data_IF_504481582602
#
_entry.id   IF_504481582602
#
_cell.length_a   1.000
_cell.length_b   1.000
_cell.length_c   1.000
_cell.angle_alpha   90.00
_cell.angle_beta   90.00
_cell.angle_gamma   90.00
#
_symmetry.space_group_name_H-M   'P 1'
#
loop_
_entity.id
_entity.type
_entity.pdbx_description
1 polymer ?
#
# COMPACT_ATOMS: atom_id res chain seq x y z
N UNK A 1 21.16 -7.35 -48.14
CA UNK A 1 20.54 -8.31 -48.40
C UNK A 1 19.96 -8.85 -47.08
N UNK A 2 18.94 -9.11 -46.59
CA UNK A 2 18.10 -9.22 -46.37
C UNK A 2 17.34 -8.48 -44.99
N UNK A 3 17.10 -7.27 -45.15
CA UNK A 3 15.46 -6.84 -44.88
C UNK A 3 14.94 -7.37 -43.76
N UNK A 4 15.01 -5.99 -42.75
CA UNK A 4 13.57 -6.18 -41.98
C UNK A 4 12.60 -7.64 -41.49
N UNK A 5 12.85 -7.28 -40.21
CA UNK A 5 11.49 -7.85 -39.14
C UNK A 5 11.48 -7.65 -38.14
N UNK A 6 11.97 -6.95 -37.61
CA UNK A 6 11.87 -6.98 -36.48
C UNK A 6 11.33 -5.21 -35.99
N UNK A 7 10.68 -4.95 -36.38
CA UNK A 7 9.68 -3.45 -35.98
C UNK A 7 8.86 -4.09 -35.14
N UNK A 8 9.46 -3.90 -33.92
CA UNK A 8 8.49 -4.45 -32.72
C UNK A 8 7.27 -3.15 -32.64
N UNK A 9 5.81 -3.45 -32.99
CA UNK A 9 4.97 -2.58 -32.87
C UNK A 9 5.21 -2.01 -31.61
N UNK A 10 4.99 -0.56 -32.20
CA UNK A 10 5.04 0.89 -31.88
C UNK A 10 3.32 0.46 -31.13
N UNK A 11 3.38 -0.07 -29.87
CA UNK A 11 2.00 -0.55 -29.58
C UNK A 11 1.35 1.28 -29.68
N UNK A 12 -0.10 1.10 -29.66
CA UNK A 12 -0.73 1.96 -30.00
C UNK A 12 -0.91 2.36 -28.35
N UNK A 13 0.53 3.73 -27.89
CA UNK A 13 0.23 4.05 -26.68
C UNK A 13 -1.29 5.45 -26.36
N UNK A 14 -2.35 5.55 -27.16
CA UNK A 14 -3.52 5.93 -26.76
C UNK A 14 -4.28 5.31 -25.78
N UNK A 15 -4.16 3.96 -26.03
CA UNK A 15 -5.12 2.79 -25.01
C UNK A 15 -4.48 2.15 -24.27
N UNK A 16 -3.79 2.80 -23.46
CA UNK A 16 -3.31 2.72 -21.79
C UNK A 16 -3.91 2.90 -21.04
N UNK A 17 -4.89 1.96 -20.69
CA UNK A 17 -5.81 2.04 -19.47
C UNK A 17 -5.31 2.58 -18.21
N UNK A 18 -4.22 2.21 -18.07
CA UNK A 18 -3.37 2.61 -16.55
C UNK A 18 -2.43 3.80 -16.80
N UNK A 19 -2.91 4.89 -18.03
CA UNK A 19 -2.39 6.38 -18.15
C UNK A 19 -3.46 7.53 -17.85
N UNK A 20 -4.66 7.27 -16.97
CA UNK A 20 -5.54 7.80 -16.43
C UNK A 20 -5.41 8.89 -15.43
N UNK A 21 -4.31 10.16 -15.51
CA UNK A 21 -3.96 10.92 -14.08
C UNK A 21 -4.90 10.89 -13.72
N UNK A 22 -6.52 11.58 -13.82
CA UNK A 22 -7.60 11.53 -13.18
C UNK A 22 -8.14 10.05 -12.28
N UNK A 23 -8.28 9.29 -12.30
CA UNK A 23 -8.35 7.87 -11.80
C UNK A 23 -7.44 7.93 -10.74
N UNK A 24 -5.92 8.36 -10.78
CA UNK A 24 -4.97 8.01 -9.77
C UNK A 24 -5.38 9.64 -8.78
N UNK A 25 -5.95 10.03 -9.28
CA UNK A 25 -6.25 11.66 -8.17
C UNK A 25 -7.59 10.75 -7.39
N UNK A 26 -8.32 10.29 -8.14
CA UNK A 26 -9.66 9.52 -7.32
C UNK A 26 -9.38 8.81 -6.09
N UNK A 27 -8.22 8.18 -6.48
CA UNK A 27 -7.98 6.98 -5.56
C UNK A 27 -7.88 7.65 -4.61
N UNK A 28 -6.57 8.39 -4.88
CA UNK A 28 -5.84 8.80 -3.60
C UNK A 28 -6.66 9.98 -2.50
N UNK A 29 -8.17 10.35 -3.15
CA UNK A 29 -8.82 10.72 -2.37
C UNK A 29 -9.61 9.76 -1.60
N UNK A 30 -10.18 8.89 -2.36
CA UNK A 30 -10.87 7.45 -1.47
C UNK A 30 -9.80 7.34 -0.61
N UNK A 31 -8.60 7.19 -0.66
CA UNK A 31 -7.66 6.23 -0.14
C UNK A 31 -7.30 7.48 1.40
N UNK A 32 -7.49 8.40 1.29
CA UNK A 32 -7.42 9.41 2.13
C UNK A 32 -8.36 9.20 2.82
N UNK A 33 -9.86 9.61 2.58
CA UNK A 33 -10.99 9.37 3.52
C UNK A 33 -11.00 8.23 4.09
N UNK A 34 -10.65 6.76 3.19
CA UNK A 34 -10.28 5.72 3.96
C UNK A 34 -9.68 5.67 4.93
N UNK A 35 -8.28 6.33 5.15
CA UNK A 35 -7.64 6.42 6.35
C UNK A 35 -7.59 7.43 7.45
N UNK A 36 -8.41 8.28 7.29
CA UNK A 36 -9.40 9.09 8.07
C UNK A 36 -10.10 8.52 8.79
N UNK A 37 -11.41 7.83 8.19
CA UNK A 37 -12.59 6.56 8.45
C UNK A 37 -12.16 5.81 9.30
N UNK A 38 -11.04 5.02 8.82
CA UNK A 38 -10.30 3.82 9.71
C UNK A 38 -9.91 4.18 11.08
N UNK A 39 -8.89 5.36 11.32
CA UNK A 39 -8.17 5.75 12.48
C UNK A 39 -9.46 6.53 13.13
N UNK A 40 -10.40 7.63 12.73
CA UNK A 40 -11.55 7.43 13.74
C UNK A 40 -12.49 6.46 13.97
N UNK A 41 -12.23 5.42 13.01
CA UNK A 41 -13.05 4.40 13.89
C UNK A 41 -12.39 3.68 14.92
N UNK A 42 -11.13 3.21 14.66
CA UNK A 42 -10.50 2.74 15.92
C UNK A 42 -10.32 3.12 17.02
N UNK A 43 -10.18 4.99 17.24
CA UNK A 43 -10.29 5.53 17.84
C UNK A 43 -11.62 5.53 18.87
N UNK A 44 -12.52 4.62 18.13
CA UNK A 44 -13.82 4.84 19.15
C UNK A 44 -13.82 3.53 19.64
N UNK A 45 -13.20 2.60 18.98
CA UNK A 45 -13.53 1.10 19.38
C UNK A 45 -11.94 1.53 20.88
N UNK A 46 -11.30 2.58 21.23
CA UNK A 46 -10.83 2.08 22.44
C UNK A 46 -11.37 1.84 23.82
N UNK A 47 -12.27 2.16 23.66
CA UNK A 47 -12.89 1.85 25.37
C UNK A 47 -13.95 0.67 24.99
N UNK A 48 -13.73 -0.19 23.76
CA UNK A 48 -14.28 -1.25 24.09
C UNK A 48 -13.46 -2.33 24.90
N UNK A 49 -14.16 -3.87 25.54
CA UNK A 49 -13.63 -4.80 25.92
C UNK A 49 -12.63 -5.42 25.10
N UNK A 50 -11.35 -6.45 25.78
CA UNK A 50 -10.57 -7.13 24.75
C UNK A 50 -11.35 -8.42 24.06
N UNK A 51 -11.72 -8.49 22.92
CA UNK A 51 -12.39 -9.38 22.41
C UNK A 51 -11.06 -10.50 21.52
N UNK A 52 -11.25 -11.79 21.43
CA UNK A 52 -10.86 -13.08 21.51
C UNK A 52 -11.32 -13.27 19.53
N UNK A 53 -11.29 -13.21 18.41
CA UNK A 53 -12.19 -13.47 17.13
C UNK A 53 -10.93 -14.88 16.77
N UNK A 54 -11.67 -16.03 16.14
CA UNK A 54 -10.75 -16.83 14.99
C UNK A 54 -9.86 -18.03 16.02
N UNK A 55 -10.47 -18.24 17.04
CA UNK A 55 -10.36 -19.49 18.23
C UNK A 55 -8.82 -18.82 18.64
N UNK A 56 -8.88 -17.69 19.27
CA UNK A 56 -7.28 -16.96 19.43
C UNK A 56 -6.18 -16.41 18.75
N UNK A 57 -6.51 -16.10 17.15
CA UNK A 57 -5.52 -16.51 16.12
C UNK A 57 -5.73 -14.61 16.33
N UNK A 58 -6.78 -13.97 16.55
CA UNK A 58 -6.99 -12.67 16.20
C UNK A 58 -7.91 -12.10 17.49
N UNK A 59 -6.43 -11.05 18.67
CA UNK A 59 -6.78 -10.24 19.87
C UNK A 59 -7.00 -8.83 19.06
N UNK A 60 -8.21 -8.36 19.52
CA UNK A 60 -8.14 -7.19 19.43
C UNK A 60 -8.36 -6.11 21.13
N UNK A 61 -7.49 -5.50 21.51
CA UNK A 61 -7.37 -4.63 22.88
C UNK A 61 -7.61 -3.54 22.47
N UNK A 62 -7.79 -2.69 23.42
CA UNK A 62 -7.62 -1.03 23.53
C UNK A 62 -6.18 -0.88 22.87
N UNK A 63 -5.58 -1.44 23.17
CA UNK A 63 -3.80 -0.56 23.21
C UNK A 63 -3.62 -1.21 21.04
N UNK A 64 -4.41 -2.49 20.90
CA UNK A 64 -3.96 -2.70 19.43
C UNK A 64 -5.22 -1.97 18.89
N UNK A 65 -6.08 -1.17 19.43
CA UNK A 65 -6.79 -0.53 18.50
C UNK A 65 -6.19 0.94 18.60
N UNK A 66 -5.38 1.32 19.15
CA UNK A 66 -4.63 2.66 19.71
C UNK A 66 -3.22 2.87 18.55
N UNK A 67 -2.57 1.56 18.48
CA UNK A 67 -1.66 1.25 17.54
C UNK A 67 -2.52 1.39 16.12
N UNK A 68 -3.62 0.59 15.47
CA UNK A 68 -4.11 0.39 14.06
C UNK A 68 -4.56 1.84 13.92
N UNK A 69 -5.20 2.82 14.47
CA UNK A 69 -5.17 4.36 14.59
C UNK A 69 -3.99 5.42 14.04
N UNK A 70 -2.78 4.70 15.21
CA UNK A 70 -1.61 5.31 14.68
C UNK A 70 -0.68 4.91 13.69
N UNK A 71 -1.22 3.67 12.96
CA UNK A 71 -0.46 3.49 11.64
C UNK A 71 -1.24 3.69 10.82
N UNK A 72 -2.74 3.77 10.56
CA UNK A 72 -3.31 4.75 9.38
C UNK A 72 -2.90 6.30 9.55
N UNK A 73 -2.85 6.57 10.87
CA UNK A 73 -2.22 8.49 10.79
C UNK A 73 -0.73 8.50 9.93
N UNK A 74 -0.14 7.67 10.41
CA UNK A 74 1.55 7.33 9.81
C UNK A 74 1.26 7.22 8.32
N UNK A 75 0.35 6.50 7.67
CA UNK A 75 0.18 5.95 6.39
C UNK A 75 0.12 7.22 5.51
N UNK A 76 -1.40 7.65 6.88
CA UNK A 76 -1.87 9.35 5.56
C UNK A 76 -1.23 10.25 5.65
N UNK A 77 -0.21 10.54 6.61
CA UNK A 77 0.90 11.50 6.63
C UNK A 77 2.13 11.39 5.43
N UNK A 78 2.70 9.55 5.84
CA UNK A 78 3.40 9.65 4.53
C UNK A 78 2.53 9.83 3.16
N UNK A 79 1.42 9.39 2.78
CA UNK A 79 0.89 9.66 1.04
C UNK A 79 0.65 11.43 0.74
N UNK A 80 0.26 11.98 1.92
CA UNK A 80 0.54 13.33 1.54
C UNK A 80 1.78 14.10 1.48
N UNK A 81 3.24 13.63 2.14
CA UNK A 81 4.37 13.96 2.18
C UNK A 81 4.75 13.41 0.33
N UNK A 82 4.82 12.26 0.38
CA UNK A 82 4.81 11.48 -1.19
C UNK A 82 4.13 12.09 -2.47
N UNK A 83 3.00 12.50 -2.27
CA UNK A 83 2.29 13.10 -3.59
C UNK A 83 3.24 14.01 -4.14
N UNK A 84 3.90 14.71 -3.57
CA UNK A 84 4.69 15.60 -4.62
C UNK A 84 5.79 14.86 -5.52
N UNK A 85 6.57 14.16 -4.71
CA UNK A 85 8.12 13.23 -5.00
C UNK A 85 7.55 12.42 -6.37
N UNK A 86 5.56 11.80 -6.04
CA UNK A 86 5.69 10.90 -6.80
C UNK A 86 4.57 11.71 -8.04
N UNK A 87 4.55 13.03 -8.50
CA UNK A 87 4.06 13.35 -9.37
C UNK A 87 5.31 14.65 -9.86
N UNK A 88 6.32 14.61 -9.75
CA UNK A 88 7.45 15.07 -9.96
C UNK A 88 8.26 13.70 -10.58
N UNK A 89 8.44 13.24 -10.59
CA UNK A 89 9.04 11.59 -10.91
C UNK A 89 7.69 10.84 -12.32
N UNK A 90 6.86 11.09 -12.11
CA UNK A 90 6.21 10.22 -12.85
C UNK A 90 5.37 9.21 -12.73
N UNK A 91 5.40 8.97 -11.13
CA UNK A 91 5.01 7.69 -10.88
C UNK A 91 3.85 7.62 -10.08
N UNK A 92 2.92 9.06 -10.08
CA UNK A 92 1.42 9.42 -9.56
C UNK A 92 0.64 8.28 -10.35
N UNK A 93 0.56 6.87 -10.27
CA UNK A 93 -0.01 5.86 -10.34
C UNK A 93 -0.71 5.29 -9.50
N UNK A 94 -2.11 4.52 -9.72
CA UNK A 94 -3.72 3.78 -8.67
C UNK A 94 -2.13 2.60 -8.46
N UNK A 95 -1.36 1.99 -8.47
CA UNK A 95 -0.71 0.69 -8.10
C UNK A 95 0.01 1.04 -6.94
N UNK A 96 0.88 2.52 -6.82
CA UNK A 96 1.84 2.23 -5.68
C UNK A 96 0.61 3.24 -4.14
N UNK A 97 -0.33 3.57 -4.82
CA UNK A 97 -2.00 3.62 -3.75
C UNK A 97 -2.43 2.20 -2.97
N UNK A 98 -2.54 1.43 -4.18
CA UNK A 98 -2.99 0.08 -3.54
C UNK A 98 -1.44 -0.65 -2.84
N UNK A 99 -0.21 -0.75 -3.13
CA UNK A 99 0.55 -1.72 -2.84
C UNK A 99 1.02 -0.71 -1.64
N UNK A 100 0.89 -0.02 -1.44
CA UNK A 100 0.84 1.13 0.22
C UNK A 100 -0.58 1.05 1.15
N UNK A 101 -1.43 0.42 0.91
CA UNK A 101 -2.54 0.17 1.36
C UNK A 101 -2.83 -1.19 1.87
N UNK A 102 -2.46 -2.42 0.87
CA UNK A 102 -1.75 -3.66 1.26
C UNK A 102 -0.62 -4.25 1.84
N UNK A 103 0.37 -3.17 2.50
CA UNK A 103 1.43 -2.74 3.06
C UNK A 103 0.90 -2.34 4.60
N UNK A 104 -0.16 -1.76 4.70
CA UNK A 104 -0.66 -1.23 5.68
C UNK A 104 -1.89 -2.72 6.52
N UNK A 105 -2.60 -3.19 5.18
CA UNK A 105 -3.50 -4.07 5.88
C UNK A 105 -2.14 -5.06 6.72
N UNK A 106 -1.10 -5.41 6.26
CA UNK A 106 -0.10 -6.67 6.66
C UNK A 106 0.14 -5.96 8.22
N UNK A 107 0.21 -4.88 8.45
CA UNK A 107 0.50 -3.96 9.72
C UNK A 107 -0.81 -4.18 10.57
N UNK A 108 -1.62 -3.87 9.90
CA UNK A 108 -3.07 -3.87 10.69
C UNK A 108 -3.13 -5.38 11.37
N UNK A 109 -2.79 -6.49 10.69
CA UNK A 109 -2.75 -8.12 10.64
C UNK A 109 -1.92 -8.15 11.80
N UNK A 110 -0.62 -7.69 12.14
CA UNK A 110 0.42 -7.95 12.56
C UNK A 110 0.03 -7.18 13.74
N UNK A 111 -0.88 -6.14 14.36
CA UNK A 111 -0.87 -5.39 15.28
C UNK A 111 -2.09 -6.25 16.78
N UNK A 112 -2.73 -7.29 16.00
CA UNK A 112 -3.57 -8.16 16.15
C UNK A 112 -3.24 -9.50 16.51
N UNK A 113 -1.87 -9.96 16.11
CA UNK A 113 -1.20 -11.77 15.56
C UNK A 113 -1.44 -11.44 17.65
N UNK A 114 -1.91 -12.92 17.46
CA UNK A 114 -1.97 -13.18 19.36
C UNK A 114 -1.17 -14.72 19.18
N UNK A 115 -0.57 -15.34 17.74
CA UNK A 115 -0.15 -16.13 17.91
C UNK A 115 1.16 -16.74 16.44
N UNK A 116 2.33 -16.94 16.33
CA UNK A 116 3.51 -16.54 15.76
C UNK A 116 3.04 -17.07 14.15
N UNK A 117 2.22 -17.88 13.84
CA UNK A 117 1.44 -18.06 12.36
C UNK A 117 1.19 -16.30 12.19
N UNK A 118 0.23 -15.90 12.58
CA UNK A 118 -0.51 -14.80 12.44
C UNK A 118 0.24 -13.78 12.44
N UNK A 119 1.25 -13.96 13.23
CA UNK A 119 2.49 -12.69 12.72
C UNK A 119 3.60 -13.32 11.86
N UNK A 120 3.56 -14.31 11.53
CA UNK A 120 4.55 -14.82 10.33
C UNK A 120 3.75 -13.98 8.99
N UNK A 121 2.45 -14.35 8.56
CA UNK A 121 1.59 -13.64 7.37
C UNK A 121 1.63 -12.35 7.73
N UNK A 122 1.15 -11.86 8.46
CA UNK A 122 1.32 -10.21 8.50
C UNK A 122 2.65 -9.72 7.95
N UNK A 123 3.75 -10.73 8.73
CA UNK A 123 4.98 -10.04 7.69
C UNK A 123 5.10 -10.12 6.44
N UNK A 124 4.88 -11.33 6.21
CA UNK A 124 5.03 -11.79 4.56
C UNK A 124 4.02 -10.97 3.49
N UNK A 125 2.66 -10.81 4.05
CA UNK A 125 2.11 -9.59 3.61
C UNK A 125 2.74 -8.51 3.09
N UNK A 126 3.12 -7.86 4.32
CA UNK A 126 3.77 -6.23 4.54
C UNK A 126 4.86 -6.41 3.29
N UNK A 127 6.07 -7.38 3.60
CA UNK A 127 6.91 -7.89 2.72
C UNK A 127 7.36 -8.19 1.13
N UNK A 128 5.88 -8.60 0.67
CA UNK A 128 5.49 -8.64 -0.72
C UNK A 128 5.19 -7.08 -1.07
N UNK A 129 4.45 -6.14 -0.13
CA UNK A 129 3.94 -5.21 -0.39
C UNK A 129 5.09 -4.40 -0.75
N UNK A 130 6.00 -4.50 0.01
CA UNK A 130 7.02 -3.76 0.09
C UNK A 130 7.94 -4.13 -0.93
N UNK A 131 8.36 -5.03 -1.30
CA UNK A 131 8.87 -5.60 -2.27
C UNK A 131 8.61 -5.37 -4.07
N UNK A 132 7.04 -5.05 -3.90
CA UNK A 132 6.99 -4.10 -4.56
C UNK A 132 6.28 -3.05 -5.17
N UNK A 133 6.48 -2.19 -3.87
CA UNK A 133 6.71 -0.94 -3.94
C UNK A 133 8.21 -0.65 -4.71
N UNK A 134 9.14 -1.26 -3.97
CA UNK A 134 10.51 -0.95 -4.78
C UNK A 134 11.17 -1.14 -6.02
N UNK A 135 10.65 -2.45 -6.44
CA UNK A 135 10.32 -2.78 -8.22
C UNK A 135 9.57 -2.02 -9.24
N UNK A 136 8.73 -1.13 -8.63
CA UNK A 136 8.15 -0.16 -9.28
C UNK A 136 8.58 0.84 -9.86
N UNK A 137 10.35 0.82 -9.54
CA UNK A 137 11.55 1.76 -10.17
C UNK A 137 12.27 1.16 -10.96
N UNK A 138 11.86 0.63 -11.66
CA UNK A 138 12.87 -0.78 -12.86
C UNK A 138 13.52 0.49 -13.79
N UNK A 139 12.87 1.70 -14.33
CA UNK A 139 13.69 2.26 -15.48
C UNK A 139 14.56 3.25 -15.13
N UNK A 140 15.42 3.23 -13.68
CA UNK A 140 16.32 3.85 -13.46
C UNK A 140 17.51 3.14 -13.56
N UNK A 141 18.69 3.41 -14.08
CA UNK A 141 19.88 2.56 -13.65
C UNK A 141 20.68 2.54 -13.23
N UNK A 142 20.43 3.75 -12.20
CA UNK A 142 20.82 4.17 -10.69
C UNK A 142 20.19 2.95 -9.50
N UNK A 143 19.05 1.83 -9.73
CA UNK A 143 18.47 0.83 -8.94
C UNK A 143 19.13 -0.54 -9.49
N UNK A 144 19.78 -0.50 -10.27
CA UNK A 144 20.85 -2.11 -10.46
C UNK A 144 21.47 -2.18 -9.58
N UNK A 145 22.22 -1.49 -9.08
CA UNK A 145 23.52 -1.04 -8.31
C UNK A 145 23.28 -1.49 -6.84
N UNK A 146 21.87 -1.23 -6.28
CA UNK A 146 21.47 -1.16 -4.99
C UNK A 146 20.52 -2.70 -4.80
N UNK A 147 20.47 -3.44 -5.60
CA UNK A 147 20.19 -4.96 -5.53
C UNK A 147 21.46 -6.22 -4.56
#
# INVERSE_FOLDING_TARGET
MTSAFIKEAKGNDSNDVFHAPRAASFVYFCSCLLLIGLGIAFLFRTGDLPYLAMAGLFQSDPISNLLKAGSCFALLVSLIYSKQYLIDRGLFRPDFIVLTLFALLGQLVLISANNLITLYLGLELMALSTYGLVAMRHTSGLSSEAA
#
